data_IF_729525766437
#
_entry.id   IF_729525766437
#
_cell.length_a   1.000
_cell.length_b   1.000
_cell.length_c   1.000
_cell.angle_alpha   90.00
_cell.angle_beta   90.00
_cell.angle_gamma   90.00
#
_symmetry.space_group_name_H-M   'P 1'
#
loop_
_entity.id
_entity.type
_entity.pdbx_description
1 polymer ?
#
# COMPACT_ATOMS: atom_id res chain seq x y z
N UNK A 1 -3.99 36.63 80.54
CA UNK A 1 -4.52 35.89 79.71
C UNK A 1 -5.21 36.22 78.51
N UNK A 2 -6.54 37.29 78.66
CA UNK A 2 -6.46 38.12 77.66
C UNK A 2 -6.41 39.41 77.12
N UNK A 3 -5.47 39.74 77.15
CA UNK A 3 -4.65 41.08 76.94
C UNK A 3 -3.86 40.64 75.88
N UNK A 4 -3.02 39.22 76.02
CA UNK A 4 -1.92 38.36 74.98
C UNK A 4 -2.82 38.04 74.07
N UNK A 5 -3.98 37.54 73.91
CA UNK A 5 -4.57 37.26 72.96
C UNK A 5 -5.04 38.28 72.28
N UNK A 6 -5.49 39.79 72.79
CA UNK A 6 -5.82 40.90 71.81
C UNK A 6 -4.54 41.74 71.46
N UNK A 7 -3.55 41.26 71.35
CA UNK A 7 -2.04 41.37 71.31
C UNK A 7 -1.68 40.68 70.25
N UNK A 8 -2.11 39.47 70.31
CA UNK A 8 -1.81 38.51 68.90
C UNK A 8 -2.91 38.90 68.02
N UNK A 9 -4.00 38.60 68.13
CA UNK A 9 -5.13 39.11 67.08
C UNK A 9 -4.41 40.60 66.41
N UNK A 10 -4.42 42.01 67.03
CA UNK A 10 -3.71 42.78 66.55
C UNK A 10 -2.70 42.71 65.75
N UNK A 11 -1.68 41.64 65.86
CA UNK A 11 -0.60 41.45 65.18
C UNK A 11 -0.84 40.83 63.85
N UNK A 12 -1.81 39.62 64.02
CA UNK A 12 -2.07 38.59 63.28
C UNK A 12 -2.97 39.81 62.05
N UNK A 13 -3.92 41.12 62.60
CA UNK A 13 -4.57 42.00 61.68
C UNK A 13 -3.45 42.83 60.94
N UNK A 14 -2.06 43.08 61.54
CA UNK A 14 -0.67 44.07 60.73
C UNK A 14 -0.18 42.97 59.82
N UNK A 15 -0.54 41.70 59.71
CA UNK A 15 0.15 40.71 58.98
C UNK A 15 -0.61 40.98 57.18
N UNK A 16 -2.05 41.43 57.29
CA UNK A 16 -2.77 41.59 56.17
C UNK A 16 -2.76 42.84 55.51
N UNK A 17 -1.90 43.95 55.85
CA UNK A 17 -1.76 44.70 55.18
C UNK A 17 -0.35 45.15 53.84
N UNK A 18 0.38 44.25 53.70
CA UNK A 18 1.23 44.18 52.69
C UNK A 18 0.18 43.57 51.48
N UNK A 19 -0.70 44.35 50.75
CA UNK A 19 -0.74 44.69 50.02
C UNK A 19 0.65 45.90 49.19
N UNK A 20 1.03 45.05 48.64
CA UNK A 20 1.90 44.95 47.86
C UNK A 20 1.78 45.93 46.28
N UNK A 21 1.06 47.50 46.03
CA UNK A 21 0.57 47.84 45.09
C UNK A 21 2.24 47.36 44.67
N UNK A 22 2.17 46.30 43.18
CA UNK A 22 2.47 46.70 42.22
C UNK A 22 2.50 48.01 41.50
N UNK A 23 3.83 48.74 41.75
CA UNK A 23 3.96 49.94 40.93
C UNK A 23 4.45 49.55 39.58
N UNK A 24 3.61 49.01 39.17
CA UNK A 24 3.51 48.71 37.66
C UNK A 24 4.62 49.46 36.78
N UNK A 25 5.61 49.11 36.88
CA UNK A 25 7.32 49.49 36.38
C UNK A 25 7.20 48.95 34.70
N UNK A 26 6.19 48.39 34.40
CA UNK A 26 6.71 47.27 33.50
C UNK A 26 6.22 48.57 31.72
N UNK A 27 7.57 48.67 31.33
CA UNK A 27 7.49 49.38 29.53
C UNK A 27 6.31 47.95 29.02
N UNK A 28 5.08 48.38 28.92
CA UNK A 28 4.58 47.27 28.14
C UNK A 28 4.70 47.69 26.68
N UNK A 29 5.85 47.19 25.66
CA UNK A 29 5.62 47.31 24.64
C UNK A 29 4.47 47.09 24.04
N UNK A 30 3.99 47.63 22.96
CA UNK A 30 2.53 47.64 22.37
C UNK A 30 3.18 46.09 21.70
N UNK A 31 2.71 45.10 22.27
CA UNK A 31 2.56 43.83 21.22
C UNK A 31 1.34 43.80 19.91
N UNK A 32 2.17 44.13 18.72
CA UNK A 32 0.62 44.29 18.11
C UNK A 32 0.64 42.52 17.39
N UNK A 33 -0.35 42.44 16.46
CA UNK A 33 -0.70 41.27 16.52
C UNK A 33 -0.33 40.80 14.80
N UNK A 34 0.88 39.68 14.83
CA UNK A 34 1.23 39.10 13.52
C UNK A 34 0.11 38.35 13.08
N UNK A 35 -0.10 38.17 12.01
CA UNK A 35 -0.77 37.64 10.59
C UNK A 35 -0.24 37.31 9.72
N UNK A 36 -0.98 36.34 9.40
CA UNK A 36 0.17 35.32 8.05
C UNK A 36 -1.40 35.36 6.95
N UNK A 37 -1.35 36.03 6.17
CA UNK A 37 -2.59 35.83 5.07
C UNK A 37 -1.96 35.60 3.47
N UNK A 38 -3.02 35.41 3.13
CA UNK A 38 -3.06 35.15 1.32
C UNK A 38 -2.02 33.35 1.08
N UNK A 39 -2.14 32.80 2.70
CA UNK A 39 -2.07 31.40 1.79
C UNK A 39 -3.63 30.72 1.81
N UNK A 40 -3.46 29.71 0.42
CA UNK A 40 -5.56 28.78 0.40
C UNK A 40 -5.84 28.26 1.57
N UNK A 41 -6.85 27.84 1.93
CA UNK A 41 -7.20 26.87 2.84
C UNK A 41 -6.99 25.28 2.67
N UNK A 42 -6.04 25.04 1.90
CA UNK A 42 -5.82 23.60 0.91
C UNK A 42 -4.69 23.33 0.05
N UNK A 43 -3.80 22.99 -0.26
CA UNK A 43 -3.27 22.57 -1.52
C UNK A 43 -3.48 21.39 -1.87
N UNK A 44 -3.40 20.80 -3.18
CA UNK A 44 -3.32 19.57 -3.62
C UNK A 44 -2.23 19.49 -4.91
N UNK A 45 -1.53 18.68 -4.66
CA UNK A 45 -0.24 18.67 -5.80
C UNK A 45 0.43 16.94 -5.96
N UNK A 46 0.67 16.87 -7.04
CA UNK A 46 1.36 15.81 -7.83
C UNK A 46 2.89 15.80 -7.57
N UNK A 47 3.35 14.48 -6.66
CA UNK A 47 4.50 14.07 -6.93
C UNK A 47 5.30 14.14 -7.72
N UNK A 48 6.38 14.63 -7.85
CA UNK A 48 7.72 14.68 -9.00
C UNK A 48 7.25 15.72 -10.28
N UNK A 49 6.06 16.10 -10.15
CA UNK A 49 6.04 17.17 -11.12
C UNK A 49 4.90 18.09 -11.23
N UNK A 50 4.45 18.44 -9.70
CA UNK A 50 4.30 20.03 -9.21
C UNK A 50 5.34 20.52 -8.35
N UNK A 51 5.35 22.06 -8.60
CA UNK A 51 6.16 22.74 -7.66
C UNK A 51 4.89 23.56 -6.77
N UNK A 52 5.02 23.95 -5.36
CA UNK A 52 4.52 24.39 -4.62
C UNK A 52 5.13 25.38 -4.66
N UNK A 53 4.45 27.04 -4.30
CA UNK A 53 4.41 28.18 -4.59
C UNK A 53 3.51 28.59 -3.28
N UNK A 54 4.13 29.47 -2.54
CA UNK A 54 3.37 30.35 -1.27
C UNK A 54 4.34 31.60 -1.31
N UNK A 55 3.50 32.80 -1.45
CA UNK A 55 4.12 34.35 -1.29
C UNK A 55 2.91 34.44 -0.25
N UNK A 56 3.69 34.32 1.00
CA UNK A 56 2.47 35.18 2.27
C UNK A 56 2.64 36.14 2.36
N UNK A 57 1.57 36.89 2.77
CA UNK A 57 1.61 38.53 2.86
C UNK A 57 1.30 38.55 5.34
N UNK A 58 2.12 39.05 5.53
CA UNK A 58 2.32 39.22 6.79
C UNK A 58 2.37 40.93 7.27
N UNK A 59 1.32 40.78 8.24
CA UNK A 59 1.05 41.96 8.74
C UNK A 59 1.13 41.87 9.81
N UNK A 60 1.70 43.43 10.56
CA UNK A 60 2.10 44.52 10.33
C UNK A 60 3.07 44.58 8.73
N UNK A 61 2.94 45.48 7.80
CA UNK A 61 3.78 45.43 6.62
C UNK A 61 5.39 45.96 7.09
N UNK A 62 5.27 46.75 7.91
CA UNK A 62 6.49 47.96 8.39
C UNK A 62 7.71 46.99 9.21
N UNK A 63 6.84 45.73 9.50
CA UNK A 63 7.67 45.25 10.38
C UNK A 63 8.71 44.11 9.30
N UNK A 64 10.02 43.88 10.03
CA UNK A 64 10.73 42.75 9.86
C UNK A 64 10.72 41.35 10.30
N UNK A 65 10.11 40.47 9.39
CA UNK A 65 10.14 38.88 9.59
C UNK A 65 11.52 37.99 9.35
N UNK A 66 11.45 36.98 10.31
CA UNK A 66 12.44 35.82 9.46
C UNK A 66 11.44 34.82 9.23
N UNK A 67 11.31 33.89 8.01
CA UNK A 67 10.62 32.58 7.83
C UNK A 67 11.45 31.78 8.21
N UNK A 68 10.36 30.30 8.23
CA UNK A 68 10.97 29.35 9.01
C UNK A 68 9.27 28.52 8.00
N UNK A 69 9.55 27.91 6.79
CA UNK A 69 8.63 26.72 6.30
C UNK A 69 9.13 25.18 6.71
N UNK A 70 8.01 24.78 7.45
CA UNK A 70 7.97 22.79 7.69
C UNK A 70 6.71 22.30 6.88
N UNK A 71 7.15 20.99 6.78
CA UNK A 71 6.27 20.46 6.43
C UNK A 71 6.31 19.19 7.48
N UNK A 72 4.90 18.45 7.54
CA UNK A 72 5.24 17.34 8.68
C UNK A 72 3.87 16.13 7.86
N UNK A 73 3.88 14.87 7.85
CA UNK A 73 3.03 13.89 7.58
C UNK A 73 2.10 13.54 8.85
N UNK A 74 0.61 13.93 8.05
CA UNK A 74 -0.33 13.67 8.94
C UNK A 74 -0.82 11.85 9.09
N UNK A 75 -1.72 11.62 9.74
CA UNK A 75 -1.83 10.20 10.00
C UNK A 75 -0.87 8.95 10.03
N UNK A 76 0.39 9.47 10.71
CA UNK A 76 1.53 8.45 10.78
C UNK A 76 0.90 7.48 11.95
N UNK A 77 0.34 6.78 12.21
CA UNK A 77 0.13 5.49 13.27
C UNK A 77 1.32 5.51 14.18
N UNK A 78 1.47 6.04 15.58
CA UNK A 78 2.42 5.56 16.52
C UNK A 78 3.37 6.29 16.61
N UNK A 79 3.71 7.17 15.94
CA UNK A 79 5.01 8.07 16.02
C UNK A 79 4.48 10.12 15.81
N UNK A 80 4.92 10.86 16.92
CA UNK A 80 4.53 11.99 16.64
C UNK A 80 4.74 12.56 15.90
N UNK A 81 4.02 14.05 14.94
CA UNK A 81 4.92 13.98 13.64
C UNK A 81 6.35 14.60 14.05
N UNK A 82 7.07 14.91 12.96
CA UNK A 82 8.26 15.38 12.91
C UNK A 82 8.14 16.55 11.61
N UNK A 83 8.47 17.94 11.98
CA UNK A 83 8.53 18.68 11.37
C UNK A 83 10.12 19.23 10.26
N UNK A 84 9.75 18.94 9.44
CA UNK A 84 10.65 18.80 8.07
C UNK A 84 10.97 20.46 7.99
N UNK A 85 12.44 20.85 7.97
CA UNK A 85 12.23 22.39 7.16
C UNK A 85 12.75 21.82 5.89
N UNK A 86 11.97 22.93 5.08
CA UNK A 86 11.62 22.87 3.32
C UNK A 86 12.36 24.25 3.28
N UNK A 87 11.96 25.06 3.59
CA UNK A 87 12.83 26.64 3.12
C UNK A 87 12.90 27.62 4.49
N UNK A 88 13.99 28.39 4.91
CA UNK A 88 13.76 30.00 5.60
C UNK A 88 13.53 31.11 4.60
N UNK A 89 13.26 30.95 3.33
CA UNK A 89 12.62 32.41 2.38
C UNK A 89 11.66 32.80 2.94
N UNK A 90 11.14 34.08 2.68
CA UNK A 90 9.57 34.32 2.59
C UNK A 90 8.85 33.56 1.77
N UNK A 91 9.16 33.72 0.72
CA UNK A 91 8.28 32.81 -0.67
C UNK A 91 8.53 31.66 -0.52
N UNK A 92 7.93 30.87 -0.63
CA UNK A 92 8.31 29.37 -0.56
C UNK A 92 8.02 28.78 -2.12
N UNK A 93 9.07 28.16 -2.46
CA UNK A 93 9.37 27.40 -4.00
C UNK A 93 9.86 26.14 -3.54
N UNK A 94 8.70 25.23 -3.35
CA UNK A 94 9.12 24.12 -2.81
C UNK A 94 8.68 22.53 -4.53
N UNK A 95 9.79 22.09 -5.12
CA UNK A 95 9.29 21.04 -5.70
C UNK A 95 8.99 19.73 -4.83
N UNK A 96 7.79 19.36 -5.52
CA UNK A 96 6.99 18.65 -4.83
C UNK A 96 7.63 17.34 -4.86
N UNK A 97 8.32 16.49 -3.97
CA UNK A 97 9.55 15.55 -3.84
C UNK A 97 8.86 14.48 -2.88
N UNK A 98 7.60 15.01 -2.26
CA UNK A 98 6.82 14.17 -0.94
C UNK A 98 6.32 12.90 -1.38
N UNK A 99 6.43 12.02 -0.71
CA UNK A 99 5.50 10.55 -1.48
C UNK A 99 3.61 11.44 -0.89
N UNK A 100 2.65 9.79 -1.91
CA UNK A 100 1.93 10.74 -1.78
C UNK A 100 0.80 10.31 -0.28
N UNK A 101 0.80 10.98 0.30
CA UNK A 101 0.03 11.38 1.33
C UNK A 101 -0.68 12.50 2.04
N UNK A 102 -0.74 12.34 3.25
CA UNK A 102 -1.51 13.75 3.73
C UNK A 102 -0.50 14.18 4.95
N UNK A 103 -0.73 15.80 4.30
CA UNK A 103 0.40 16.25 5.25
C UNK A 103 0.19 18.13 5.76
N UNK A 104 0.69 18.73 6.13
CA UNK A 104 0.78 20.01 6.59
C UNK A 104 2.04 20.65 6.19
N UNK A 105 1.50 22.01 5.55
CA UNK A 105 2.27 22.77 5.92
C UNK A 105 2.46 23.82 6.63
N UNK A 106 3.76 24.19 7.04
CA UNK A 106 3.80 24.93 8.82
C UNK A 106 4.09 26.20 8.16
N UNK A 107 3.89 27.61 7.96
CA UNK A 107 4.70 28.82 8.46
C UNK A 107 4.69 29.38 9.42
N UNK A 108 6.06 29.85 9.80
CA UNK A 108 6.41 30.40 10.60
C UNK A 108 7.38 31.92 10.78
N UNK A 109 6.33 32.58 11.22
CA UNK A 109 6.67 34.20 10.80
C UNK A 109 7.39 34.42 11.98
N UNK A 110 8.92 34.83 12.41
CA UNK A 110 9.14 35.62 13.56
C UNK A 110 9.09 37.22 13.28
N UNK A 111 8.98 38.32 13.56
CA UNK A 111 9.56 39.45 14.11
C UNK A 111 10.37 39.22 14.96
N UNK A 112 11.42 40.25 14.22
CA UNK A 112 12.62 40.57 14.80
C UNK A 112 12.78 41.29 15.76
N UNK A 113 12.46 41.77 16.22
CA UNK A 113 12.40 42.54 17.04
C UNK A 113 11.93 42.11 18.45
N UNK A 114 10.70 41.77 18.69
CA UNK A 114 9.87 41.10 19.59
C UNK A 114 10.44 39.45 19.96
N UNK A 115 10.51 38.85 18.43
CA UNK A 115 10.71 37.72 18.49
C UNK A 115 9.50 37.02 18.79
N UNK A 116 8.25 37.72 18.18
CA UNK A 116 7.28 36.75 18.50
C UNK A 116 7.49 36.40 17.15
N UNK A 117 6.43 34.75 17.46
CA UNK A 117 6.05 33.98 16.07
C UNK A 117 4.79 33.33 16.33
N UNK A 118 4.35 34.30 14.86
CA UNK A 118 2.81 33.16 14.29
C UNK A 118 2.83 32.56 13.25
N UNK A 119 2.02 31.30 13.79
CA UNK A 119 2.70 29.61 13.49
C UNK A 119 0.98 29.64 12.69
N UNK A 120 1.26 29.61 10.94
CA UNK A 120 0.08 28.79 10.02
C UNK A 120 -0.25 27.71 9.62
N UNK A 121 -1.05 26.67 9.50
CA UNK A 121 -0.55 25.65 9.14
C UNK A 121 -2.14 25.50 8.19
N UNK A 122 -1.47 24.72 7.56
CA UNK A 122 -2.20 24.01 6.21
C UNK A 122 -2.12 22.79 5.77
N UNK A 123 -3.68 22.64 5.39
CA UNK A 123 -3.71 21.08 4.88
C UNK A 123 -3.02 20.88 3.09
N UNK A 124 -1.73 19.60 2.86
CA UNK A 124 -1.51 19.67 1.98
C UNK A 124 -2.09 18.17 1.57
N UNK A 125 -2.10 18.28 0.49
CA UNK A 125 -2.52 16.57 -0.32
C UNK A 125 -1.28 16.55 -1.31
N UNK A 126 -0.72 15.71 -1.27
CA UNK A 126 0.43 14.99 -2.19
C UNK A 126 -0.26 13.66 -2.91
N UNK A 127 -0.26 13.80 -3.89
CA UNK A 127 -0.96 12.51 -5.18
C UNK A 127 0.09 12.45 -5.90
N UNK A 128 -0.52 11.18 -6.37
CA UNK A 128 0.39 10.44 -7.72
C UNK A 128 -0.24 10.80 -8.98
N UNK A 129 0.21 10.93 -10.48
CA UNK A 129 -0.45 10.36 -11.60
C UNK A 129 -0.29 8.90 -11.63
N UNK A 130 0.08 8.15 -10.98
CA UNK A 130 -0.36 6.78 -10.97
C UNK A 130 -0.87 6.01 -9.64
N UNK A 131 -1.88 6.75 -9.42
CA UNK A 131 -3.20 6.25 -8.56
C UNK A 131 -4.40 5.57 -9.24
N UNK A 132 -4.66 6.19 -10.47
CA UNK A 132 -6.18 5.82 -11.20
C UNK A 132 -5.86 5.70 -11.97
N UNK A 133 -6.36 4.27 -12.66
CA UNK A 133 -6.49 4.28 -14.28
C UNK A 133 -6.62 2.24 -14.46
N UNK A 134 -6.42 2.35 -15.57
CA UNK A 134 -5.97 0.91 -15.92
C UNK A 134 -4.54 0.50 -16.03
N UNK A 135 -4.38 -0.57 -15.40
CA UNK A 135 -2.69 -1.05 -15.64
C UNK A 135 -2.64 -1.99 -16.49
N UNK A 136 -1.65 -2.06 -17.87
CA UNK A 136 -1.77 -2.75 -18.95
C UNK A 136 -0.34 -3.68 -18.99
N UNK A 137 -0.25 -4.32 -18.32
CA UNK A 137 1.25 -4.83 -18.72
C UNK A 137 1.33 -6.00 -20.43
N UNK A 138 2.57 -5.37 -20.93
CA UNK A 138 2.65 -5.14 -22.22
C UNK A 138 4.00 -5.91 -22.60
N UNK A 139 4.18 -6.52 -23.65
CA UNK A 139 5.16 -7.53 -24.46
C UNK A 139 5.59 -6.79 -25.68
N UNK A 140 7.00 -5.92 -25.54
CA UNK A 140 7.58 -5.57 -26.72
C UNK A 140 8.72 -6.23 -27.01
N UNK A 141 8.98 -6.71 -28.65
CA UNK A 141 10.88 -7.35 -28.58
C UNK A 141 11.20 -8.28 -27.68
N UNK A 142 10.30 -8.93 -27.19
CA UNK A 142 10.52 -9.81 -25.57
C UNK A 142 11.06 -9.15 -24.26
N UNK A 143 10.48 -8.20 -24.39
CA UNK A 143 10.72 -7.45 -22.76
C UNK A 143 9.33 -6.78 -22.79
N UNK A 144 9.09 -6.85 -21.54
CA UNK A 144 8.12 -6.64 -20.32
C UNK A 144 8.07 -5.06 -20.07
N UNK A 145 6.95 -4.16 -20.41
CA UNK A 145 6.63 -2.54 -19.45
C UNK A 145 5.20 -2.80 -19.10
N UNK A 146 5.04 -1.90 -18.54
CA UNK A 146 3.42 -1.19 -17.53
C UNK A 146 3.26 -0.14 -17.91
N UNK A 147 2.63 -0.32 -18.88
CA UNK A 147 1.58 1.32 -18.83
C UNK A 147 0.29 1.54 -18.51
N UNK A 148 -0.25 2.45 -18.31
CA UNK A 148 -1.08 3.20 -17.54
C UNK A 148 -2.23 4.04 -18.15
N UNK A 149 -3.56 3.76 -18.17
CA UNK A 149 -4.63 4.62 -19.38
C UNK A 149 -5.38 5.24 -17.91
N UNK A 150 -5.10 6.79 -17.86
CA UNK A 150 -5.92 7.36 -16.71
C UNK A 150 -6.74 7.88 -17.36
N UNK A 151 -8.18 8.28 -17.01
CA UNK A 151 -8.73 9.37 -17.49
C UNK A 151 -8.95 10.63 -17.81
N UNK A 152 -8.01 11.46 -16.15
CA UNK A 152 -7.47 12.57 -16.52
C UNK A 152 -6.00 12.16 -16.96
N UNK A 153 -4.83 11.79 -16.85
CA UNK A 153 -3.84 12.14 -17.60
C UNK A 153 -3.62 11.47 -18.78
N UNK A 154 -4.18 10.85 -19.40
CA UNK A 154 -4.23 10.09 -20.31
C UNK A 154 -3.35 8.59 -20.37
N UNK A 155 -2.65 8.71 -21.01
CA UNK A 155 -1.39 7.22 -21.36
C UNK A 155 -0.34 7.61 -20.67
N UNK A 156 -0.01 6.90 -19.71
CA UNK A 156 1.48 7.03 -19.21
C UNK A 156 2.29 5.54 -19.98
N UNK A 157 2.80 5.85 -20.66
CA UNK A 157 3.80 4.16 -21.12
C UNK A 157 5.41 4.21 -20.67
N UNK A 158 5.58 3.15 -20.34
CA UNK A 158 6.79 2.30 -19.76
C UNK A 158 7.22 2.98 -18.60
N UNK A 159 6.41 2.62 -17.67
CA UNK A 159 6.58 3.11 -16.34
C UNK A 159 7.40 2.10 -15.60
N UNK A 160 7.81 0.73 -15.75
CA UNK A 160 9.06 0.18 -15.23
C UNK A 160 10.00 0.79 -15.65
N UNK A 161 10.68 1.02 -17.25
CA UNK A 161 12.22 1.31 -17.79
C UNK A 161 11.86 3.13 -17.29
N UNK A 162 10.90 4.34 -17.18
CA UNK A 162 10.87 5.00 -16.94
C UNK A 162 11.15 5.78 -15.30
N UNK A 163 11.07 5.15 -14.38
CA UNK A 163 11.17 5.43 -13.27
C UNK A 163 12.57 4.32 -12.84
N UNK A 164 13.10 3.48 -13.61
CA UNK A 164 13.83 2.36 -12.89
C UNK A 164 15.37 2.47 -13.90
N UNK A 165 15.73 3.14 -14.66
CA UNK A 165 16.76 3.93 -15.58
C UNK A 165 17.31 3.46 -16.53
N UNK A 166 16.05 3.01 -17.79
CA UNK A 166 15.83 2.14 -18.52
C UNK A 166 15.38 0.84 -18.15
N UNK A 167 15.12 -0.01 -17.07
CA UNK A 167 14.96 -1.33 -17.47
C UNK A 167 13.95 -2.05 -17.76
N UNK A 168 13.97 -2.97 -18.52
CA UNK A 168 12.39 -3.42 -18.53
C UNK A 168 12.74 -4.93 -18.13
N UNK A 169 11.89 -6.13 -18.15
CA UNK A 169 11.53 -7.61 -17.40
C UNK A 169 11.65 -7.78 -18.82
N UNK A 170 12.80 -9.23 -18.67
CA UNK A 170 12.79 -10.69 -19.59
C UNK A 170 11.23 -11.26 -19.56
N UNK A 171 11.44 -11.40 -21.12
CA UNK A 171 10.31 -12.44 -21.32
C UNK A 171 9.25 -11.85 -21.36
N UNK A 172 8.20 -12.66 -22.15
CA UNK A 172 6.88 -12.45 -22.33
C UNK A 172 5.85 -12.23 -20.97
N UNK A 173 5.25 -10.89 -20.81
CA UNK A 173 4.17 -10.43 -19.75
C UNK A 173 3.08 -11.62 -19.98
N UNK A 174 3.13 -11.77 -18.20
CA UNK A 174 2.08 -13.05 -17.84
C UNK A 174 1.23 -12.37 -16.74
N UNK A 175 1.18 -11.98 -15.87
CA UNK A 175 0.46 -11.32 -14.82
C UNK A 175 0.66 -9.97 -14.46
N UNK A 176 -0.38 -9.65 -13.89
CA UNK A 176 -0.19 -8.13 -13.19
C UNK A 176 -1.31 -8.38 -11.60
N UNK A 177 -0.67 -8.07 -10.64
CA UNK A 177 -1.63 -7.86 -9.25
C UNK A 177 -1.43 -6.83 -8.70
N UNK A 178 -2.46 -6.20 -8.02
CA UNK A 178 -2.10 -5.09 -7.08
C UNK A 178 -1.92 -5.92 -5.48
N UNK A 179 -1.72 -5.37 -4.49
CA UNK A 179 -1.68 -5.33 -2.95
C UNK A 179 -1.43 -4.51 -2.24
N UNK A 180 -2.30 -4.09 -1.18
CA UNK A 180 -2.68 -3.34 -0.52
C UNK A 180 -1.86 -3.32 0.67
N UNK A 181 -0.97 -2.81 1.19
CA UNK A 181 0.01 -2.73 2.51
C UNK A 181 0.79 -3.79 2.56
N UNK A 182 1.52 -3.99 0.70
CA UNK A 182 2.81 -4.47 0.92
C UNK A 182 3.69 -4.30 2.00
N UNK A 183 4.73 -5.27 2.38
CA UNK A 183 5.85 -5.44 3.57
C UNK A 183 7.12 -4.91 2.69
N UNK A 184 7.28 -3.11 2.38
CA UNK A 184 8.37 -2.60 1.94
C UNK A 184 9.86 -2.61 3.22
N UNK A 185 10.75 -2.70 2.94
CA UNK A 185 12.12 -2.28 3.26
C UNK A 185 12.17 -0.51 3.45
N UNK A 186 11.93 0.36 4.46
CA UNK A 186 12.71 1.78 3.86
C UNK A 186 14.14 1.94 4.86
N UNK A 187 14.70 1.89 3.68
CA UNK A 187 16.25 2.53 4.18
C UNK A 187 16.67 3.70 5.26
N UNK A 188 15.70 4.78 4.83
CA UNK A 188 15.85 5.94 5.73
C UNK A 188 15.33 5.61 7.10
N UNK A 189 14.51 5.08 7.27
CA UNK A 189 13.67 4.56 8.73
C UNK A 189 14.28 3.54 8.93
N UNK A 190 14.97 2.32 8.84
CA UNK A 190 15.61 1.30 8.72
C UNK A 190 14.24 0.20 9.40
N UNK A 191 13.30 0.03 8.72
CA UNK A 191 12.25 -0.36 8.97
C UNK A 191 11.31 -1.07 7.88
N UNK A 192 10.58 -2.22 8.23
CA UNK A 192 9.20 -2.24 7.54
C UNK A 192 8.03 -1.25 7.27
N UNK A 193 7.25 -0.84 6.34
CA UNK A 193 6.23 -0.14 5.89
C UNK A 193 5.84 -0.80 5.30
N UNK A 194 4.33 -0.51 4.98
CA UNK A 194 3.13 -0.76 4.08
C UNK A 194 3.51 0.32 2.98
N UNK A 195 2.98 -0.60 2.05
CA UNK A 195 2.98 0.17 0.78
C UNK A 195 1.81 -0.13 -0.65
N UNK A 196 1.62 0.43 -0.74
CA UNK A 196 0.59 0.22 -2.06
C UNK A 196 1.39 -0.01 -3.25
N UNK A 197 1.55 -1.24 -3.72
CA UNK A 197 2.26 -1.92 -4.85
C UNK A 197 1.93 -2.84 -5.85
N UNK A 198 2.06 -3.20 -7.43
CA UNK A 198 1.54 -4.09 -8.23
C UNK A 198 2.86 -4.57 -8.15
N UNK A 199 2.72 -6.30 -8.23
CA UNK A 199 3.23 -6.92 -9.01
C UNK A 199 3.21 -7.31 -10.24
N UNK A 200 4.40 -7.20 -10.91
CA UNK A 200 4.32 -7.58 -12.64
C UNK A 200 5.37 -8.38 -12.68
N UNK A 201 4.41 -9.31 -13.70
CA UNK A 201 5.33 -10.96 -14.05
C UNK A 201 5.37 -10.92 -15.04
N UNK A 202 6.25 -11.21 -15.37
CA UNK A 202 7.31 -11.16 -17.18
C UNK A 202 7.61 -13.20 -17.09
N UNK A 203 8.02 -13.47 -18.14
CA UNK A 203 8.10 -15.18 -17.38
C UNK A 203 9.57 -15.65 -17.17
N UNK A 204 10.28 -14.65 -17.16
CA UNK A 204 11.72 -14.71 -16.56
C UNK A 204 11.56 -14.23 -15.35
N UNK A 205 11.08 -13.09 -15.04
CA UNK A 205 11.60 -11.98 -14.20
C UNK A 205 10.41 -11.90 -12.90
N UNK A 206 10.36 -11.09 -12.44
CA UNK A 206 9.13 -10.92 -11.30
C UNK A 206 10.02 -9.61 -10.29
N UNK A 207 8.83 -8.54 -10.78
CA UNK A 207 9.15 -7.18 -10.29
C UNK A 207 8.27 -6.78 -8.91
N UNK A 208 8.23 -6.03 -7.61
CA UNK A 208 7.43 -5.37 -7.29
C UNK A 208 7.97 -4.19 -7.58
N UNK A 209 6.39 -2.99 -7.77
CA UNK A 209 6.51 -1.95 -7.83
C UNK A 209 6.06 -0.89 -7.36
N UNK A 210 6.30 0.29 -6.38
CA UNK A 210 5.30 1.53 -5.61
C UNK A 210 4.71 1.54 -6.64
N UNK A 211 3.36 1.76 -6.20
CA UNK A 211 2.45 2.70 -6.86
C UNK A 211 2.27 3.84 -6.87
N UNK A 212 3.29 4.47 -5.88
CA UNK A 212 3.65 6.27 -5.59
C UNK A 212 4.30 6.83 -6.77
N UNK A 213 5.47 6.09 -6.82
CA UNK A 213 6.46 6.81 -8.36
C UNK A 213 7.23 5.75 -9.21
N UNK A 214 6.55 4.48 -9.23
CA UNK A 214 6.93 3.72 -9.73
C UNK A 214 8.02 2.41 -9.92
N UNK A 215 8.89 2.94 -8.71
CA UNK A 215 10.40 2.16 -8.04
C UNK A 215 10.19 1.19 -8.10
N UNK A 216 11.08 0.35 -8.57
CA UNK A 216 10.87 -1.45 -8.23
C UNK A 216 11.72 -1.53 -6.58
N UNK A 217 10.76 -1.57 -5.93
CA UNK A 217 10.98 -1.74 -4.57
C UNK A 217 11.53 -2.99 -4.07
N UNK A 218 11.45 -4.29 -5.28
CA UNK A 218 11.88 -5.56 -4.82
C UNK A 218 11.85 -6.57 -6.23
N UNK A 219 13.06 -7.45 -6.92
CA UNK A 219 12.80 -7.80 -7.93
C UNK A 219 13.41 -9.19 -7.61
N UNK A 220 13.40 -10.50 -8.65
CA UNK A 220 13.73 -11.94 -8.17
C UNK A 220 14.93 -12.12 -7.52
N UNK A 221 15.78 -11.67 -7.18
CA UNK A 221 16.80 -11.86 -5.78
C UNK A 221 16.43 -11.53 -4.86
N UNK A 222 15.30 -10.35 -4.35
CA UNK A 222 15.57 -10.50 -3.07
C UNK A 222 13.44 -10.47 -3.11
N UNK A 223 13.11 -10.80 -4.38
CA UNK A 223 11.53 -11.49 -3.99
C UNK A 223 11.28 -12.85 -3.16
N UNK A 224 11.89 -13.46 -3.19
CA UNK A 224 11.74 -14.71 -2.50
C UNK A 224 13.01 -14.87 -1.37
N UNK A 225 12.67 -15.85 -0.42
CA UNK A 225 13.94 -16.22 1.03
C UNK A 225 14.85 -17.18 0.21
N UNK A 226 14.28 -18.10 -0.52
CA UNK A 226 15.45 -18.90 -1.44
C UNK A 226 15.19 -18.18 -3.03
N UNK A 227 15.80 -18.12 -3.87
CA UNK A 227 15.62 -17.71 -5.16
C UNK A 227 15.37 -18.99 -5.99
N UNK A 228 13.92 -19.47 -7.23
CA UNK A 228 13.66 -20.55 -7.25
C UNK A 228 14.50 -20.74 -8.72
N UNK A 229 14.92 -22.27 -8.78
CA UNK A 229 16.25 -22.61 -9.60
C UNK A 229 15.76 -22.34 -10.78
N UNK A 230 14.46 -22.28 -11.30
CA UNK A 230 14.08 -21.93 -12.01
C UNK A 230 12.84 -21.19 -12.66
N UNK A 231 13.14 -19.87 -12.93
CA UNK A 231 12.56 -18.61 -13.38
C UNK A 231 11.25 -19.01 -14.97
N UNK A 232 9.90 -19.32 -14.74
CA UNK A 232 9.05 -19.25 -15.57
C UNK A 232 8.00 -18.94 -14.61
N UNK A 233 7.86 -17.83 -14.44
CA UNK A 233 6.36 -16.99 -14.01
C UNK A 233 5.51 -17.17 -14.62
N UNK A 234 3.86 -17.45 -14.06
CA UNK A 234 2.33 -17.82 -14.46
C UNK A 234 1.84 -16.85 -14.25
N UNK A 235 0.89 -16.93 -13.04
CA UNK A 235 0.51 -16.17 -11.77
C UNK A 235 0.68 -15.47 -10.82
N UNK A 236 -0.31 -14.75 -10.84
CA UNK A 236 0.27 -14.19 -8.75
C UNK A 236 -1.44 -13.96 -8.91
N UNK A 237 -1.80 -13.94 -7.41
CA UNK A 237 -3.32 -13.17 -7.02
C UNK A 237 -2.98 -12.94 -5.44
N UNK A 238 -3.65 -12.01 -5.30
CA UNK A 238 -4.07 -11.86 -3.90
C UNK A 238 -5.43 -12.71 -3.32
N UNK A 239 -5.58 -13.02 -2.11
CA UNK A 239 -6.92 -14.07 -1.54
C UNK A 239 -6.81 -13.48 -0.33
N UNK A 240 -7.78 -12.24 0.38
CA UNK A 240 -7.90 -12.11 1.84
C UNK A 240 -6.22 -11.49 2.29
N UNK A 241 -5.63 -12.26 2.86
CA UNK A 241 -4.73 -11.61 3.50
C UNK A 241 -3.25 -11.95 3.03
N UNK A 242 -3.27 -13.26 1.90
CA UNK A 242 -2.05 -14.29 1.28
C UNK A 242 -1.96 -13.77 0.12
N UNK A 243 -0.96 -13.94 -0.82
CA UNK A 243 -0.17 -13.75 -1.45
C UNK A 243 0.33 -14.56 -2.51
N UNK A 244 -0.48 -15.43 -3.77
CA UNK A 244 0.07 -16.11 -4.17
C UNK A 244 0.43 -16.63 -5.63
N UNK A 245 1.81 -17.09 -5.72
CA UNK A 245 2.51 -16.61 -6.83
C UNK A 245 2.70 -18.29 -7.45
N UNK A 246 1.92 -18.61 -8.89
CA UNK A 246 2.91 -19.53 -9.82
C UNK A 246 4.53 -19.35 -9.99
N UNK A 247 4.80 -20.46 -10.08
CA UNK A 247 6.65 -20.40 -11.01
C UNK A 247 6.75 -21.56 -11.58
N UNK A 248 7.21 -22.14 -12.72
CA UNK A 248 6.70 -23.50 -13.27
C UNK A 248 6.09 -24.52 -12.91
N UNK A 249 4.96 -24.11 -12.54
CA UNK A 249 3.36 -24.51 -12.08
C UNK A 249 3.60 -25.35 -10.69
N UNK A 250 4.31 -24.37 -10.06
CA UNK A 250 4.94 -24.66 -8.56
C UNK A 250 4.14 -23.39 -7.67
N UNK A 251 3.57 -23.79 -6.45
CA UNK A 251 2.85 -22.40 -5.90
C UNK A 251 3.74 -22.17 -4.67
N UNK A 252 3.88 -20.97 -4.70
CA UNK A 252 4.35 -20.14 -3.74
C UNK A 252 3.37 -18.89 -2.93
N UNK A 253 3.76 -18.43 -1.78
CA UNK A 253 2.75 -17.67 -0.89
C UNK A 253 3.53 -16.53 -0.03
N UNK A 254 3.14 -16.02 0.08
CA UNK A 254 2.99 -14.77 0.91
C UNK A 254 2.11 -14.49 2.08
N UNK A 255 2.54 -14.59 3.28
CA UNK A 255 0.91 -14.80 4.40
C UNK A 255 1.39 -13.15 5.14
N UNK A 256 0.48 -12.46 4.48
CA UNK A 256 0.07 -10.80 4.63
C UNK A 256 0.61 -10.68 6.19
N UNK A 257 -0.64 -11.24 7.09
CA UNK A 257 -0.15 -10.87 8.46
C UNK A 257 0.71 -11.10 9.56
N UNK A 258 1.53 -12.10 9.40
CA UNK A 258 2.70 -12.83 9.28
C UNK A 258 4.14 -12.32 8.83
N UNK A 259 3.92 -12.01 7.92
CA UNK A 259 5.09 -11.74 7.09
C UNK A 259 5.73 -10.56 7.12
N UNK A 260 6.66 -10.21 7.95
CA UNK A 260 7.55 -8.90 8.15
C UNK A 260 8.15 -8.92 6.75
N UNK A 261 8.69 -9.81 6.00
CA UNK A 261 9.91 -9.53 5.22
C UNK A 261 8.86 -8.81 3.27
N UNK A 262 7.40 -9.53 3.02
CA UNK A 262 6.94 -9.25 1.88
C UNK A 262 7.67 -10.22 1.11
N UNK A 263 8.86 -11.30 1.48
CA UNK A 263 9.01 -12.25 0.31
C UNK A 263 8.53 -13.68 0.33
N UNK A 264 8.11 -14.37 -0.77
CA UNK A 264 7.88 -15.47 -1.36
C UNK A 264 8.82 -16.78 -0.35
N UNK A 265 7.95 -17.78 0.26
CA UNK A 265 8.54 -18.71 0.84
C UNK A 265 8.77 -19.46 -0.59
N UNK A 266 9.95 -20.72 -0.24
CA UNK A 266 10.02 -21.90 -0.99
C UNK A 266 8.62 -22.60 -1.66
N UNK A 267 8.37 -23.14 -2.72
CA UNK A 267 7.44 -23.55 -3.46
C UNK A 267 7.03 -24.72 -2.49
N UNK A 268 5.51 -24.68 -2.70
CA UNK A 268 4.57 -26.06 -1.77
C UNK A 268 5.27 -26.90 -2.17
N UNK A 269 5.50 -28.08 -1.00
CA UNK A 269 5.60 -28.93 -1.28
C UNK A 269 4.66 -30.46 -2.01
N UNK A 270 4.90 -31.39 -2.53
CA UNK A 270 4.29 -32.05 -2.88
C UNK A 270 4.68 -32.50 -4.53
N UNK A 271 3.77 -33.69 -4.68
CA UNK A 271 4.44 -33.74 -6.69
C UNK A 271 2.79 -33.30 -7.60
N UNK A 272 2.92 -32.19 -7.48
CA UNK A 272 1.85 -31.95 -8.65
C UNK A 272 2.28 -30.45 -9.63
N UNK A 273 1.56 -30.56 -10.36
CA UNK A 273 2.14 -29.63 -11.64
C UNK A 273 0.52 -28.85 -12.05
N UNK A 274 0.39 -27.60 -11.41
CA UNK A 274 -0.62 -27.01 -11.90
C UNK A 274 -0.69 -26.33 -12.75
N UNK A 275 -2.20 -25.99 -13.74
CA UNK A 275 -2.16 -24.98 -14.60
C UNK A 275 -1.98 -23.82 -14.44
N UNK A 276 -1.35 -23.33 -15.64
CA UNK A 276 -1.26 -21.68 -15.34
C UNK A 276 -2.20 -20.61 -14.78
N UNK A 277 -3.63 -20.88 -15.11
CA UNK A 277 -4.43 -20.41 -13.96
C UNK A 277 -4.95 -21.12 -13.48
N UNK A 278 -5.94 -20.55 -12.52
CA UNK A 278 -6.45 -20.25 -10.97
C UNK A 278 -7.91 -19.87 -11.27
N UNK A 279 -9.08 -19.82 -10.36
CA UNK A 279 -10.16 -19.20 -10.46
C UNK A 279 -9.99 -18.86 -8.77
N UNK A 280 -10.60 -17.85 -8.34
CA UNK A 280 -10.83 -17.34 -7.08
C UNK A 280 -11.49 -18.14 -6.18
N UNK A 281 -11.10 -18.56 -5.24
CA UNK A 281 -11.86 -19.02 -4.09
C UNK A 281 -12.22 -18.03 -2.90
N UNK A 282 -12.81 -17.96 -2.07
CA UNK A 282 -13.05 -16.93 -0.78
C UNK A 282 -11.84 -16.75 -0.07
N UNK A 283 -10.48 -17.64 0.35
CA UNK A 283 -9.72 -17.44 1.31
C UNK A 283 -8.65 -18.24 0.20
N UNK A 284 -8.57 -19.21 -1.04
CA UNK A 284 -7.46 -19.94 -1.46
C UNK A 284 -7.95 -20.35 -2.78
N UNK A 285 -6.66 -19.83 -3.88
CA UNK A 285 -6.88 -19.89 -5.10
C UNK A 285 -7.37 -21.76 -5.31
N UNK A 286 -8.40 -21.89 -6.64
CA UNK A 286 -9.30 -22.82 -7.06
C UNK A 286 -8.12 -23.24 -8.22
N UNK A 287 -7.68 -24.49 -8.27
CA UNK A 287 -6.60 -25.17 -9.28
C UNK A 287 -6.98 -25.85 -10.12
N UNK A 288 -6.07 -26.46 -11.28
CA UNK A 288 -6.04 -27.71 -11.44
C UNK A 288 -4.64 -28.36 -11.39
N UNK A 289 -4.24 -29.42 -11.17
CA UNK A 289 -3.07 -30.14 -11.15
C UNK A 289 -2.83 -31.08 -12.56
N UNK A 290 -2.22 -30.91 -13.44
CA UNK A 290 -1.61 -32.08 -14.48
C UNK A 290 -1.78 -33.68 -14.02
N UNK A 291 -0.44 -33.44 -13.05
CA UNK A 291 -0.46 -34.85 -12.37
C UNK A 291 -1.06 -35.38 -12.16
N UNK A 292 -2.12 -35.47 -11.47
CA UNK A 292 -3.75 -35.63 -10.95
C UNK A 292 -4.75 -35.91 -11.49
N UNK A 293 -4.89 -35.13 -12.88
CA UNK A 293 -5.76 -34.41 -13.28
C UNK A 293 -6.92 -34.33 -12.33
N UNK A 294 -6.78 -33.24 -11.30
CA UNK A 294 -7.48 -33.25 -10.34
C UNK A 294 -7.69 -31.45 -10.22
N UNK A 295 -9.01 -31.46 -9.72
CA UNK A 295 -9.07 -29.91 -9.36
C UNK A 295 -8.76 -29.84 -7.29
N UNK A 296 -7.82 -28.84 -7.15
CA UNK A 296 -6.61 -28.70 -6.26
C UNK A 296 -6.79 -27.19 -5.47
N UNK A 297 -6.85 -27.08 -4.26
CA UNK A 297 -6.61 -25.65 -3.74
C UNK A 297 -5.55 -25.42 -2.95
N UNK A 298 -4.86 -24.47 -3.28
CA UNK A 298 -3.46 -24.01 -2.49
C UNK A 298 -3.89 -23.66 -1.06
N UNK A 299 -3.68 -24.34 -0.16
CA UNK A 299 -4.19 -23.90 1.31
C UNK A 299 -2.36 -23.08 1.86
N UNK A 300 -2.64 -22.19 2.18
CA UNK A 300 -1.35 -21.43 2.77
C UNK A 300 -1.49 -21.67 4.51
N UNK A 301 -2.55 -22.03 5.19
CA UNK A 301 -2.23 -22.39 6.58
C UNK A 301 -2.14 -23.31 6.86
N UNK A 302 -2.03 -24.75 5.93
CA UNK A 302 -1.14 -25.82 6.17
C UNK A 302 0.20 -26.20 4.94
N UNK A 303 0.26 -24.98 4.46
CA UNK A 303 1.82 -24.81 3.55
C UNK A 303 1.23 -26.36 2.83
N UNK A 304 0.09 -26.36 2.18
CA UNK A 304 0.02 -27.60 0.93
C UNK A 304 -0.74 -27.31 0.42
N UNK A 305 -0.73 -27.89 -1.13
CA UNK A 305 -1.75 -28.33 -2.36
C UNK A 305 -2.26 -29.30 -1.65
N UNK A 306 -3.99 -28.82 -1.83
CA UNK A 306 -4.82 -30.19 -1.43
C UNK A 306 -5.80 -30.50 -2.37
N UNK A 307 -6.11 -31.89 -2.03
CA UNK A 307 -7.45 -32.32 -2.93
C UNK A 307 -8.68 -32.06 -2.63
N UNK A 308 -9.54 -32.03 -3.11
CA UNK A 308 -11.28 -31.82 -3.00
C UNK A 308 -11.42 -33.51 -2.51
N UNK A 309 -12.25 -33.60 -2.08
CA UNK A 309 -12.97 -35.04 -1.60
C UNK A 309 -14.15 -35.05 -2.53
N UNK A 310 -14.29 -35.91 -2.97
CA UNK A 310 -15.43 -36.47 -4.17
C UNK A 310 -16.88 -36.56 -2.82
N UNK A 311 -17.89 -36.21 -3.45
CA UNK A 311 -19.22 -36.48 -3.01
C UNK A 311 -19.81 -38.01 -3.25
N UNK A 312 -20.16 -38.70 -1.86
CA UNK A 312 -20.27 -40.12 -2.01
C UNK A 312 -21.37 -40.43 -2.89
N UNK A 313 -21.60 -41.77 -3.30
CA UNK A 313 -22.13 -42.53 -4.48
C UNK A 313 -23.37 -42.17 -4.75
N UNK A 314 -24.09 -42.00 -3.96
CA UNK A 314 -25.42 -41.25 -3.76
C UNK A 314 -25.62 -39.52 -4.26
N UNK A 315 -24.35 -39.20 -4.52
CA UNK A 315 -24.10 -37.87 -4.76
C UNK A 315 -24.03 -37.56 -5.60
N UNK A 316 -22.82 -38.36 -6.47
CA UNK A 316 -22.05 -38.75 -7.80
C UNK A 316 -22.84 -38.19 -9.10
N UNK A 317 -24.54 -38.64 -8.79
CA UNK A 317 -25.29 -38.55 -10.07
C UNK A 317 -25.81 -37.12 -9.79
N UNK A 318 -25.68 -36.09 -8.49
CA UNK A 318 -25.72 -34.76 -8.82
C UNK A 318 -24.82 -33.95 -8.85
N UNK A 319 -22.93 -34.47 -8.36
CA UNK A 319 -22.13 -33.59 -8.30
C UNK A 319 -20.87 -34.00 -9.02
N UNK A 320 -20.84 -33.55 -10.17
CA UNK A 320 -19.66 -33.75 -11.26
C UNK A 320 -18.18 -34.73 -10.33
N UNK A 321 -17.69 -35.70 -10.58
CA UNK A 321 -16.26 -35.83 -10.08
C UNK A 321 -15.27 -34.84 -10.06
N UNK A 322 -14.54 -34.21 -9.46
CA UNK A 322 -13.38 -33.30 -9.60
C UNK A 322 -11.70 -33.95 -9.46
N UNK A 323 -11.88 -35.66 -9.26
CA UNK A 323 -10.49 -35.85 -9.70
C UNK A 323 -10.35 -36.86 -10.40
N UNK A 324 -9.35 -37.63 -10.42
CA UNK A 324 -8.88 -38.00 -11.84
C UNK A 324 -10.11 -38.30 -13.11
N UNK A 325 -9.90 -36.88 -13.52
CA UNK A 325 -10.92 -36.50 -14.54
C UNK A 325 -10.48 -36.98 -16.35
N UNK A 326 -9.00 -37.87 -16.22
CA UNK A 326 -8.61 -37.97 -17.72
C UNK A 326 -8.88 -36.82 -18.95
N UNK A 327 -8.34 -35.43 -18.40
CA UNK A 327 -9.32 -34.64 -19.30
C UNK A 327 -8.28 -33.23 -19.46
N UNK A 328 -7.80 -32.70 -20.41
CA UNK A 328 -7.06 -31.46 -20.38
C UNK A 328 -7.67 -30.52 -19.95
N UNK A 329 -7.39 -29.41 -19.18
CA UNK A 329 -7.71 -28.48 -18.76
C UNK A 329 -7.86 -27.28 -20.47
N UNK A 330 -8.29 -26.98 -20.93
CA UNK A 330 -8.53 -25.60 -21.71
C UNK A 330 -8.83 -24.42 -20.81
N UNK A 331 -9.68 -24.26 -19.72
CA UNK A 331 -9.98 -23.27 -19.25
C UNK A 331 -9.83 -22.93 -18.08
N UNK A 332 -9.61 -22.24 -16.61
CA UNK A 332 -9.79 -22.30 -15.69
C UNK A 332 -9.99 -20.61 -14.99
N UNK A 333 -10.97 -20.27 -14.65
CA UNK A 333 -11.29 -18.69 -14.22
C UNK A 333 -12.13 -18.53 -13.81
N UNK A 334 -12.43 -16.84 -13.30
CA UNK A 334 -13.86 -16.37 -12.58
C UNK A 334 -15.18 -16.68 -13.42
N UNK A 335 -15.93 -17.04 -12.95
CA UNK A 335 -17.32 -17.07 -13.66
C UNK A 335 -18.60 -15.59 -13.05
N UNK A 336 -19.73 -15.76 -13.77
CA UNK A 336 -20.69 -15.20 -13.16
C UNK A 336 -20.84 -15.40 -11.72
N UNK A 337 -21.66 -13.86 -11.30
CA UNK A 337 -22.06 -14.63 -9.19
C UNK A 337 -21.01 -15.22 -8.73
N UNK A 338 -19.88 -14.50 -8.31
CA UNK A 338 -18.89 -15.00 -7.42
C UNK A 338 -18.05 -16.79 -8.10
N UNK A 339 -18.83 -17.20 -8.90
CA UNK A 339 -18.69 -18.15 -9.18
C UNK A 339 -16.78 -18.58 -10.03
N UNK A 340 -16.55 -20.02 -9.53
CA UNK A 340 -15.25 -20.43 -11.04
C UNK A 340 -16.16 -21.63 -12.35
N UNK A 341 -15.31 -21.18 -13.36
CA UNK A 341 -15.64 -21.77 -14.19
C UNK A 341 -14.49 -22.54 -14.82
N UNK A 342 -14.63 -23.76 -15.12
CA UNK A 342 -13.59 -24.87 -15.72
C UNK A 342 -14.23 -25.13 -17.67
N UNK A 343 -13.53 -25.42 -18.26
CA UNK A 343 -13.45 -25.70 -19.56
C UNK A 343 -12.69 -27.32 -19.42
N UNK A 344 -12.88 -28.70 -19.61
CA UNK A 344 -11.86 -29.66 -19.85
C UNK A 344 -12.32 -30.35 -21.04
N UNK A 345 -11.43 -30.93 -21.79
CA UNK A 345 -11.75 -31.77 -22.96
C UNK A 345 -10.76 -33.55 -22.26
N UNK A 346 -11.49 -34.06 -22.42
CA UNK A 346 -12.10 -35.49 -22.58
C UNK A 346 -10.82 -36.16 -23.30
N UNK A 347 -9.55 -37.02 -22.97
CA UNK A 347 -8.14 -37.64 -23.46
C UNK A 347 -8.76 -38.41 -24.88
N UNK A 348 -9.40 -39.15 -24.57
CA UNK A 348 -10.03 -40.55 -25.58
C UNK A 348 -11.38 -40.09 -25.69
N UNK A 349 -12.04 -38.78 -25.84
CA UNK A 349 -13.49 -38.69 -26.56
C UNK A 349 -13.09 -37.18 -26.62
N UNK A 350 -14.14 -36.94 -27.84
CA UNK A 350 -14.07 -35.55 -28.30
C UNK A 350 -15.46 -34.40 -27.38
N UNK A 351 -15.08 -35.44 -26.44
CA UNK A 351 -16.18 -34.77 -24.97
C UNK A 351 -15.56 -33.67 -24.41
N UNK A 352 -16.45 -32.32 -24.47
CA UNK A 352 -15.93 -31.41 -23.66
C UNK A 352 -16.83 -31.19 -22.39
N UNK A 353 -15.85 -30.82 -21.33
CA UNK A 353 -16.93 -31.14 -19.89
C UNK A 353 -16.64 -29.19 -19.81
N UNK A 354 -17.76 -28.72 -19.05
CA UNK A 354 -18.07 -27.54 -18.28
C UNK A 354 -18.43 -27.79 -16.83
N UNK A 355 -17.16 -26.86 -15.91
CA UNK A 355 -17.26 -27.17 -14.72
C UNK A 355 -17.88 -25.74 -14.16
N UNK A 356 -18.97 -25.49 -13.02
CA UNK A 356 -19.56 -24.37 -12.51
C UNK A 356 -19.18 -24.70 -11.42
N UNK A 357 -18.30 -24.08 -10.70
CA UNK A 357 -17.54 -24.34 -9.56
C UNK A 357 -17.65 -23.22 -8.40
N UNK A 358 -17.80 -24.04 -7.09
CA UNK A 358 -18.69 -22.99 -6.31
C UNK A 358 -16.98 -22.42 -5.01
N UNK A 359 -16.80 -20.98 -5.27
CA UNK A 359 -15.75 -20.45 -5.00
C UNK A 359 -16.10 -20.21 -3.73
N UNK A 360 -17.25 -19.90 -3.11
CA UNK A 360 -17.33 -19.29 -1.75
C UNK A 360 -18.06 -20.22 -0.36
N UNK A 361 -17.14 -21.67 -0.59
CA UNK A 361 -17.17 -22.54 0.35
C UNK A 361 -16.17 -22.75 1.21
N UNK A 362 -15.87 -21.38 1.83
CA UNK A 362 -14.77 -20.93 2.75
C UNK A 362 -14.14 -21.65 3.61
N UNK A 363 -14.73 -22.82 3.88
CA UNK A 363 -14.84 -23.24 5.61
C UNK A 363 -14.57 -24.87 5.50
N UNK A 364 -15.21 -25.11 4.17
CA UNK A 364 -14.57 -26.38 4.03
C UNK A 364 -13.84 -26.61 2.58
N UNK A 365 -12.46 -26.06 2.55
CA UNK A 365 -11.69 -26.56 1.14
C UNK A 365 -11.40 -27.85 0.84
N UNK A 366 -12.00 -28.70 1.47
CA UNK A 366 -11.65 -30.63 0.86
C UNK A 366 -13.21 -30.67 0.04
N UNK A 367 -14.23 -30.26 0.76
CA UNK A 367 -16.08 -30.36 -0.28
C UNK A 367 -15.52 -30.04 -1.78
N UNK A 368 -16.18 -30.56 -2.34
CA UNK A 368 -16.29 -31.00 -3.96
C UNK A 368 -16.93 -30.01 -3.98
N UNK A 369 -16.34 -28.62 -5.22
CA UNK A 369 -16.22 -27.18 -5.12
C UNK A 369 -17.16 -27.64 -6.78
N UNK A 370 -17.57 -28.86 -7.24
CA UNK A 370 -18.63 -28.71 -8.53
C UNK A 370 -20.18 -28.42 -7.88
N UNK A 371 -20.62 -27.16 -8.55
CA UNK A 371 -22.08 -27.34 -9.08
C UNK A 371 -22.94 -28.21 -9.39
N UNK A 372 -24.18 -28.22 -9.24
CA UNK A 372 -24.74 -29.23 -10.50
C UNK A 372 -25.68 -28.11 -11.44
#
# INVERSE_FOLDING_TARGET
MKQLYIISFLLFLIGFYGCYDDEGNYDYTEVFEIRIDSMKASYTLYTLVDTLRISPEVSPADAEYDFHWGVYQTNVQGYAPTLDTIATTRDLVYPMTLDPGSYKIVCMATERNTGITEIKEVPLTVTTALSEGWYVLRTKDDCTDLDLFSTEKGKIENIIATNNEGRNLKGEARAIEFSYNYKAWDEINERYVNTNSIFALAKEEAVVIRTSNGEIIRDIDDLFYERPAVANFQNICSQSTELYLMNDGKAHYIYNMSSNSGRFGVALPGNYQLYPNWTYGFRQPLCFDKTSDSFVAINAMSSSVVNFKEKGAVDSLTYPRVSNLDADLLYIGPGPSNSGWALLKKRQTDTCLMYNLEVNNAYSPYNNPAKK
#
